data_IF_170913382745
#
_entry.id   IF_170913382745
#
_cell.length_a   1.000
_cell.length_b   1.000
_cell.length_c   1.000
_cell.angle_alpha   90.00
_cell.angle_beta   90.00
_cell.angle_gamma   90.00
#
_symmetry.space_group_name_H-M   'P 1'
#
loop_
_entity.id
_entity.type
_entity.pdbx_description
1 polymer ?
#
# COMPACT_ATOMS: atom_id res chain seq x y z
N UNK A 1 21.58 -6.28 -11.43
CA UNK A 1 20.55 -5.12 -10.60
C UNK A 1 19.03 -5.23 -11.10
N UNK A 2 18.23 -4.57 -10.19
CA UNK A 2 16.93 -4.60 -9.73
C UNK A 2 16.85 -3.61 -10.98
N UNK A 3 15.08 -4.08 -11.35
CA UNK A 3 14.28 -3.96 -12.48
C UNK A 3 13.00 -3.17 -11.94
N UNK A 4 13.14 -2.83 -10.74
CA UNK A 4 12.34 -1.56 -10.34
C UNK A 4 12.80 -0.63 -9.05
N UNK A 5 12.45 0.19 -8.75
CA UNK A 5 12.79 1.37 -7.51
C UNK A 5 11.53 0.39 -6.58
N UNK A 6 12.61 -0.50 -5.80
CA UNK A 6 11.48 -1.86 -4.73
C UNK A 6 12.15 -0.79 -3.31
N UNK A 7 10.97 -0.93 -2.12
CA UNK A 7 10.90 -0.18 -1.06
C UNK A 7 12.22 -0.46 0.06
N UNK A 8 12.68 -2.05 -0.64
CA UNK A 8 13.70 -2.38 0.51
C UNK A 8 15.00 -1.88 -0.51
N UNK A 9 15.22 -1.25 -1.30
CA UNK A 9 16.24 -0.54 -2.12
C UNK A 9 16.34 0.83 -1.35
N UNK A 10 15.25 1.40 -1.47
CA UNK A 10 15.13 2.82 -1.18
C UNK A 10 14.90 3.01 0.64
N UNK A 11 14.82 1.91 1.27
CA UNK A 11 15.28 1.88 2.83
C UNK A 11 16.47 1.85 3.17
N UNK A 12 17.42 0.49 2.46
CA UNK A 12 18.58 0.50 2.68
C UNK A 12 19.31 1.90 2.37
N UNK A 13 19.07 2.14 1.17
CA UNK A 13 19.89 3.59 1.27
C UNK A 13 19.81 4.86 1.90
N UNK A 14 18.43 4.78 2.71
CA UNK A 14 18.35 5.78 3.38
C UNK A 14 18.56 5.62 5.04
N UNK A 15 18.88 3.74 5.27
CA UNK A 15 19.23 4.07 6.92
C UNK A 15 20.25 3.59 6.43
N UNK A 16 21.23 2.92 5.55
CA UNK A 16 22.26 2.09 5.54
C UNK A 16 21.99 0.54 6.09
N UNK A 17 20.78 0.20 6.09
CA UNK A 17 20.63 -0.95 7.07
C UNK A 17 19.36 -1.33 6.66
N UNK A 18 18.84 -2.65 7.21
CA UNK A 18 17.71 -3.17 6.72
C UNK A 18 16.42 -2.97 7.65
N UNK A 19 15.18 -1.90 6.79
CA UNK A 19 14.25 -1.88 7.66
C UNK A 19 13.27 -2.41 7.08
N UNK A 20 12.36 -3.33 8.37
CA UNK A 20 11.07 -3.94 8.47
C UNK A 20 9.95 -2.85 8.80
N UNK A 21 8.74 -3.49 7.86
CA UNK A 21 7.48 -2.60 8.28
C UNK A 21 6.79 -3.56 9.65
N UNK A 22 6.32 -3.13 10.93
CA UNK A 22 5.79 -4.03 11.84
C UNK A 22 4.24 -3.49 11.85
N UNK A 23 3.12 -4.31 11.44
CA UNK A 23 2.18 -3.79 10.88
C UNK A 23 1.20 -3.76 12.82
N UNK A 24 0.23 -2.81 12.79
CA UNK A 24 0.27 -2.47 14.17
C UNK A 24 -1.49 -2.75 13.81
N UNK A 25 -2.60 -2.47 14.79
CA UNK A 25 -4.15 -2.17 14.95
C UNK A 25 -4.13 -1.28 16.07
N UNK A 26 -4.41 0.02 15.62
CA UNK A 26 -4.94 1.30 16.29
C UNK A 26 -6.12 1.16 16.86
N UNK A 27 -7.13 0.37 16.85
CA UNK A 27 -8.44 -0.10 16.77
C UNK A 27 -9.29 1.41 15.92
N UNK A 28 -9.08 2.07 14.95
CA UNK A 28 -9.51 2.76 14.44
C UNK A 28 -10.58 1.82 13.35
N UNK A 29 -11.90 2.53 12.98
CA UNK A 29 -13.03 2.05 12.41
C UNK A 29 -13.21 2.80 11.07
N UNK A 30 -13.67 2.18 9.78
CA UNK A 30 -13.64 2.78 8.84
C UNK A 30 -15.21 3.77 8.82
N UNK A 31 -15.58 4.49 7.82
CA UNK A 31 -16.60 5.53 7.86
C UNK A 31 -17.66 4.66 7.17
N UNK A 32 -17.04 4.24 5.91
CA UNK A 32 -18.12 2.62 5.07
C UNK A 32 -18.26 1.83 5.79
N UNK A 33 -18.07 1.07 7.21
CA UNK A 33 -18.41 0.07 8.44
C UNK A 33 -19.29 0.65 9.65
N UNK A 34 -19.38 1.96 9.57
CA UNK A 34 -20.03 1.88 11.02
C UNK A 34 -20.91 2.87 10.73
N UNK A 35 -21.86 2.97 9.69
CA UNK A 35 -22.63 3.61 9.53
C UNK A 35 -22.76 4.98 8.80
N UNK A 36 -21.76 5.92 8.74
CA UNK A 36 -21.21 7.13 8.37
C UNK A 36 -21.92 7.25 6.99
N UNK A 37 -20.98 6.42 6.22
CA UNK A 37 -20.95 6.62 4.68
C UNK A 37 -21.67 5.23 4.29
N UNK A 38 -21.17 4.06 5.12
CA UNK A 38 -22.25 2.67 4.49
C UNK A 38 -21.93 2.05 5.90
N UNK A 39 -22.50 0.77 5.94
CA UNK A 39 -22.60 -0.16 6.75
C UNK A 39 -21.73 -1.43 6.17
N UNK A 40 -21.39 -1.38 5.10
CA UNK A 40 -20.88 -2.83 4.17
C UNK A 40 -19.57 -3.38 3.87
N UNK A 41 -19.05 -1.76 4.07
CA UNK A 41 -17.51 -1.79 3.69
C UNK A 41 -17.37 -1.90 2.37
N UNK A 42 -16.23 -1.97 1.87
CA UNK A 42 -15.60 -2.23 0.57
C UNK A 42 -15.60 -3.43 0.51
N UNK A 43 -16.40 -4.12 -1.14
CA UNK A 43 -16.57 -5.56 -1.43
C UNK A 43 -15.56 -6.61 -1.50
N UNK A 44 -14.42 -5.72 -1.71
CA UNK A 44 -13.22 -6.90 -1.69
C UNK A 44 -12.67 -6.82 -0.22
N UNK A 45 -12.87 -5.85 0.97
CA UNK A 45 -12.31 -5.61 1.97
C UNK A 45 -12.95 -6.76 3.28
N UNK A 46 -12.15 -7.55 3.87
CA UNK A 46 -12.59 -8.83 5.04
C UNK A 46 -12.69 -7.78 6.32
N UNK A 47 -13.66 -8.68 7.32
CA UNK A 47 -13.92 -7.99 8.32
C UNK A 47 -12.68 -7.40 9.19
N UNK A 48 -12.18 -7.42 8.91
CA UNK A 48 -10.52 -6.86 9.97
C UNK A 48 -9.74 -5.59 9.08
N UNK A 49 -10.28 -5.13 8.41
CA UNK A 49 -9.86 -4.08 7.11
C UNK A 49 -8.33 -4.32 6.89
N UNK A 50 -8.27 -5.52 6.75
CA UNK A 50 -6.97 -6.51 6.30
C UNK A 50 -5.44 -5.84 7.29
N UNK A 51 -5.89 -6.22 8.80
CA UNK A 51 -5.51 -5.54 9.56
C UNK A 51 -4.96 -7.09 10.69
N UNK A 52 -4.32 -7.04 11.82
CA UNK A 52 -3.93 -8.29 12.28
C UNK A 52 -4.63 -8.41 13.43
N UNK A 53 -6.10 -7.72 13.95
CA UNK A 53 -6.85 -8.21 14.76
C UNK A 53 -6.38 -7.65 16.07
N UNK A 54 -5.36 -8.04 16.51
CA UNK A 54 -4.41 -8.22 17.52
C UNK A 54 -4.62 -6.59 18.84
N UNK A 55 -5.65 -5.67 18.32
CA UNK A 55 -6.33 -4.71 19.27
C UNK A 55 -7.91 -5.26 19.54
N UNK A 56 -8.34 -5.85 19.17
CA UNK A 56 -9.30 -6.85 19.94
C UNK A 56 -9.16 -8.13 20.45
N UNK A 57 -8.07 -8.22 19.92
CA UNK A 57 -7.45 -9.49 20.86
C UNK A 57 -6.91 -8.64 22.92
N UNK A 58 -7.05 -7.53 22.88
CA UNK A 58 -6.49 -6.46 24.00
C UNK A 58 -5.12 -6.17 23.93
N UNK A 59 -4.76 -6.24 22.84
CA UNK A 59 -2.94 -5.99 22.93
C UNK A 59 -2.98 -4.34 22.48
N UNK A 60 -1.87 -3.74 23.33
CA UNK A 60 -2.18 -2.22 23.13
C UNK A 60 -0.86 -1.93 22.10
N UNK A 61 -0.88 -0.95 21.22
CA UNK A 61 0.49 -0.86 20.39
C UNK A 61 1.82 -0.92 20.63
N UNK A 62 2.45 -0.93 21.61
CA UNK A 62 3.72 -1.18 22.57
C UNK A 62 3.47 -2.54 22.61
N UNK A 63 2.85 -3.39 23.41
CA UNK A 63 2.41 -4.81 23.26
C UNK A 63 2.75 -5.35 21.98
N UNK A 64 1.70 -4.49 21.04
CA UNK A 64 1.81 -5.39 19.22
C UNK A 64 3.48 -5.17 19.23
N UNK A 65 3.85 -3.95 19.30
CA UNK A 65 5.35 -3.77 18.40
C UNK A 65 6.51 -4.64 19.47
N UNK A 66 6.55 -4.62 20.33
CA UNK A 66 7.35 -5.80 21.09
C UNK A 66 7.11 -6.63 20.75
N UNK A 67 6.12 -7.59 20.48
CA UNK A 67 5.97 -8.88 19.80
C UNK A 67 6.71 -9.34 18.51
N UNK A 68 6.08 -8.16 17.89
CA UNK A 68 6.61 -8.34 16.06
C UNK A 68 8.01 -7.81 15.93
N UNK A 69 8.51 -6.67 16.92
CA UNK A 69 9.91 -6.70 16.90
C UNK A 69 11.18 -7.99 17.55
N UNK A 70 10.47 -8.38 18.76
CA UNK A 70 11.14 -9.62 18.74
C UNK A 70 11.51 -10.64 17.85
N UNK A 71 10.08 -10.75 16.87
CA UNK A 71 10.29 -11.83 15.74
C UNK A 71 10.51 -11.27 14.34
N UNK A 72 10.29 -10.48 14.22
CA UNK A 72 10.97 -9.74 12.91
C UNK A 72 12.62 -9.65 13.10
N UNK A 73 13.06 -9.16 14.38
CA UNK A 73 14.66 -8.48 14.65
C UNK A 73 15.18 -9.76 14.47
N UNK A 74 14.92 -10.67 15.09
CA UNK A 74 15.64 -12.20 15.22
C UNK A 74 15.50 -12.79 13.51
N UNK A 75 14.59 -12.88 13.00
CA UNK A 75 14.58 -13.30 11.46
C UNK A 75 14.90 -12.93 10.40
N UNK A 76 15.41 -11.19 10.68
CA UNK A 76 16.04 -10.53 9.33
C UNK A 76 17.34 -9.60 10.29
N UNK A 77 17.68 -9.90 11.24
CA UNK A 77 19.05 -9.03 12.01
C UNK A 77 18.54 -7.63 11.89
N UNK A 78 17.70 -6.67 12.20
CA UNK A 78 17.34 -5.48 12.54
C UNK A 78 16.73 -5.20 13.45
N UNK A 79 17.18 -4.11 14.37
CA UNK A 79 16.29 -3.39 15.85
C UNK A 79 15.68 -2.30 14.82
N UNK A 80 15.51 -1.59 13.62
CA UNK A 80 15.20 -0.37 13.13
C UNK A 80 13.85 -1.01 12.10
N UNK A 81 12.37 -0.17 12.62
CA UNK A 81 11.55 -0.85 12.16
C UNK A 81 10.86 0.48 12.03
N UNK A 82 10.06 0.63 10.71
CA UNK A 82 8.79 1.32 10.68
C UNK A 82 7.70 1.00 11.02
N UNK A 83 6.35 1.89 11.92
CA UNK A 83 5.05 1.61 12.64
C UNK A 83 4.27 1.56 11.25
N UNK A 84 3.41 0.59 11.31
CA UNK A 84 1.97 0.64 9.97
C UNK A 84 0.84 0.10 10.39
N UNK A 85 0.10 1.28 10.61
CA UNK A 85 -0.77 1.37 11.01
C UNK A 85 -1.54 0.98 9.43
N UNK A 86 -2.32 -0.55 9.49
CA UNK A 86 -2.52 -1.12 8.13
C UNK A 86 -4.38 -0.94 8.34
N UNK A 87 -4.93 -1.00 9.51
CA UNK A 87 -6.08 -1.53 9.33
C UNK A 87 -7.32 -0.27 8.85
N UNK A 88 -8.26 -0.46 8.61
CA UNK A 88 -9.42 0.87 8.09
C UNK A 88 -8.79 2.37 7.86
N UNK A 89 -9.21 3.14 8.69
CA UNK A 89 -8.87 4.22 8.02
C UNK A 89 -8.27 5.34 9.47
N UNK A 90 -7.25 5.31 9.81
CA UNK A 90 -6.22 5.44 10.71
C UNK A 90 -6.45 7.04 11.20
N UNK A 91 -7.14 7.99 10.37
CA UNK A 91 -7.06 9.15 10.37
C UNK A 91 -8.39 9.65 10.81
N UNK A 92 -9.49 8.44 10.39
CA UNK A 92 -11.23 8.74 10.76
C UNK A 92 -11.49 9.16 12.22
N UNK A 93 -12.46 10.10 12.45
CA UNK A 93 -12.46 10.66 13.85
C UNK A 93 -11.65 11.72 14.63
N UNK A 94 -11.83 11.81 15.75
CA UNK A 94 -11.34 13.52 15.94
C UNK A 94 -9.94 13.49 16.01
N UNK A 95 -9.03 14.32 15.57
CA UNK A 95 -7.85 14.69 15.82
C UNK A 95 -6.89 14.29 17.04
N UNK A 96 -7.50 14.26 18.18
CA UNK A 96 -6.64 14.24 19.53
C UNK A 96 -6.44 12.26 20.04
N UNK A 97 -7.48 11.60 19.18
CA UNK A 97 -7.59 10.22 19.14
C UNK A 97 -6.09 9.98 18.22
N UNK A 98 -5.92 10.81 16.88
CA UNK A 98 -4.65 10.59 15.87
C UNK A 98 -3.46 11.00 16.76
N UNK A 99 -3.26 12.21 17.27
CA UNK A 99 -2.41 12.79 18.31
C UNK A 99 -2.14 11.57 19.06
N UNK A 100 -2.94 11.28 20.10
CA UNK A 100 -2.35 10.11 21.06
C UNK A 100 -2.02 9.24 20.52
N UNK A 101 -2.33 8.45 19.23
CA UNK A 101 -1.75 7.03 18.41
C UNK A 101 -0.47 7.38 18.25
N UNK A 102 -0.03 8.34 17.84
CA UNK A 102 1.17 9.02 16.88
C UNK A 102 2.20 9.45 18.10
N UNK A 103 1.94 10.10 18.91
CA UNK A 103 2.50 10.01 20.37
C UNK A 103 3.00 8.80 21.19
N UNK A 104 2.39 7.47 20.97
CA UNK A 104 2.31 6.44 21.08
C UNK A 104 3.78 5.71 20.07
N UNK A 105 3.79 6.03 19.13
CA UNK A 105 4.23 5.41 18.06
C UNK A 105 5.45 6.36 17.70
N UNK A 106 5.60 7.54 18.48
CA UNK A 106 6.93 8.26 17.93
C UNK A 106 7.97 7.47 19.38
N UNK A 107 7.39 7.45 20.33
CA UNK A 107 8.17 6.80 21.60
C UNK A 107 8.34 5.51 21.37
N UNK A 108 8.35 4.78 20.56
CA UNK A 108 8.34 3.44 20.62
C UNK A 108 9.93 3.13 19.77
N UNK A 109 10.96 2.12 20.83
CA UNK A 109 12.19 1.84 20.41
C UNK A 109 12.26 1.25 19.13
N UNK A 110 13.18 1.84 18.23
CA UNK A 110 13.95 1.64 16.75
C UNK A 110 12.18 2.00 16.17
N UNK A 111 11.76 2.79 16.06
CA UNK A 111 11.01 3.29 15.24
C UNK A 111 11.71 4.53 14.38
N UNK A 112 11.66 4.11 12.85
CA UNK A 112 12.43 5.10 12.37
C UNK A 112 11.56 5.47 11.35
N UNK A 113 10.40 5.06 11.59
CA UNK A 113 8.95 6.07 10.83
C UNK A 113 7.45 5.17 10.91
N UNK A 114 6.96 6.02 10.15
CA UNK A 114 5.44 5.55 9.95
C UNK A 114 4.91 5.66 8.00
N UNK A 115 4.19 3.91 8.31
CA UNK A 115 3.08 4.27 7.54
C UNK A 115 1.33 4.35 8.01
N UNK A 116 0.82 5.40 7.28
CA UNK A 116 -0.50 5.31 7.98
C UNK A 116 -1.92 5.00 6.81
N UNK A 117 -2.05 3.39 7.23
CA UNK A 117 -3.21 3.18 5.94
C UNK A 117 -4.39 4.36 6.19
N UNK A 118 -4.74 5.06 5.49
CA UNK A 118 -6.27 6.21 5.47
C UNK A 118 -6.87 6.13 4.02
N UNK A 119 -7.56 6.65 4.11
CA UNK A 119 -8.66 7.14 3.01
C UNK A 119 -8.42 8.53 2.61
N UNK A 120 -8.87 9.03 1.12
CA UNK A 120 -8.74 10.56 0.92
C UNK A 120 -9.48 11.19 1.70
N UNK A 121 -10.54 11.04 2.16
CA UNK A 121 -11.97 11.88 2.60
C UNK A 121 -11.97 11.80 4.03
N UNK A 122 -10.60 11.32 4.92
CA UNK A 122 -10.51 11.24 6.20
C UNK A 122 -9.43 12.03 6.14
N UNK A 123 -9.18 12.69 6.00
CA UNK A 123 -7.72 14.05 5.77
C UNK A 123 -7.87 14.90 5.43
N UNK A 124 -8.25 16.25 7.06
CA UNK A 124 -8.44 17.58 6.86
C UNK A 124 -6.99 18.26 6.99
N UNK A 125 -6.66 19.15 7.52
CA UNK A 125 -5.62 20.35 6.86
C UNK A 125 -5.33 19.92 8.40
N UNK A 126 -5.69 20.07 9.57
CA UNK A 126 -5.02 19.96 10.67
C UNK A 126 -4.76 18.42 10.90
N UNK A 127 -4.89 17.75 10.42
CA UNK A 127 -4.35 15.87 10.57
C UNK A 127 -3.19 15.81 9.37
N UNK A 128 -3.23 16.76 8.29
CA UNK A 128 -1.95 16.45 7.26
C UNK A 128 -0.67 17.31 8.41
N UNK A 129 -1.20 18.47 8.86
CA UNK A 129 0.09 19.61 9.38
C UNK A 129 0.49 18.31 10.76
N UNK A 130 -0.59 17.97 11.33
CA UNK A 130 -0.13 16.92 12.72
C UNK A 130 0.93 15.82 12.29
N UNK A 131 0.68 15.00 11.00
CA UNK A 131 1.55 13.90 10.65
C UNK A 131 2.81 14.49 10.37
N UNK A 132 2.72 15.84 9.17
CA UNK A 132 3.71 16.43 8.40
C UNK A 132 4.94 17.16 10.16
N UNK A 133 4.41 17.03 10.89
CA UNK A 133 5.21 17.53 11.87
C UNK A 133 5.80 16.61 12.50
N UNK A 134 5.44 15.32 12.40
CA UNK A 134 5.98 13.96 13.19
C UNK A 134 7.74 14.10 13.37
N UNK A 135 8.36 14.03 14.60
CA UNK A 135 9.50 13.74 14.10
C UNK A 135 10.34 12.39 13.51
N UNK A 136 9.61 12.39 12.75
CA UNK A 136 10.44 10.57 12.16
C UNK A 136 10.17 10.90 10.74
N UNK A 137 11.92 10.11 10.28
CA UNK A 137 12.12 10.51 8.96
C UNK A 137 11.77 9.87 8.05
N UNK A 138 10.88 9.35 8.22
CA UNK A 138 10.40 7.91 6.88
C UNK A 138 8.58 8.15 7.26
N UNK A 139 7.78 8.91 7.13
CA UNK A 139 6.56 8.72 6.93
C UNK A 139 5.34 8.79 5.44
N UNK A 140 4.79 7.61 5.67
CA UNK A 140 3.85 7.09 4.39
C UNK A 140 2.42 7.92 4.50
N UNK A 141 1.92 8.06 3.45
CA UNK A 141 0.86 8.25 3.61
C UNK A 141 0.03 7.15 2.81
N UNK A 142 -0.48 6.03 3.12
CA UNK A 142 -0.61 5.02 1.97
C UNK A 142 -2.25 5.30 2.10
N UNK A 143 -2.58 6.12 1.07
CA UNK A 143 -4.03 6.30 0.37
C UNK A 143 -4.66 4.78 -0.47
N UNK A 144 -5.77 4.51 -0.34
CA UNK A 144 -6.74 3.83 -1.02
C UNK A 144 -7.28 4.67 -1.87
N UNK A 145 -7.00 4.36 -3.23
CA UNK A 145 -7.08 4.47 -4.89
C UNK A 145 -7.78 3.66 -5.37
N UNK A 146 -7.40 2.41 -5.00
CA UNK A 146 -8.04 0.96 -5.80
C UNK A 146 -8.19 1.37 -7.46
N UNK A 147 -8.64 2.45 -7.93
CA UNK A 147 -8.91 2.33 -9.31
C UNK A 147 -9.33 3.94 -9.90
N UNK A 148 -8.62 4.46 -10.70
CA UNK A 148 -8.91 5.85 -10.88
C UNK A 148 -10.22 5.83 -11.82
N UNK A 149 -11.50 4.92 -11.70
CA UNK A 149 -12.66 4.73 -12.54
C UNK A 149 -13.67 4.61 -11.51
N UNK A 150 -14.33 5.66 -11.50
CA UNK A 150 -15.58 6.23 -10.26
C UNK A 150 -17.13 5.14 -10.45
N UNK A 151 -16.79 4.40 -11.44
CA UNK A 151 -17.98 3.92 -11.84
C UNK A 151 -17.69 2.78 -11.06
N UNK A 152 -16.14 2.22 -11.36
CA UNK A 152 -15.88 1.13 -10.05
C UNK A 152 -15.53 1.28 -8.85
N UNK A 153 -15.62 2.48 -8.42
CA UNK A 153 -15.36 2.96 -7.21
C UNK A 153 -16.91 2.55 -6.20
N UNK A 154 -17.79 3.31 -7.24
CA UNK A 154 -18.95 3.04 -6.90
C UNK A 154 -19.68 1.70 -6.85
N UNK A 155 -19.30 0.39 -7.43
CA UNK A 155 -19.73 -0.57 -7.68
C UNK A 155 -19.16 -1.31 -6.78
N UNK A 156 -18.10 -1.57 -6.22
CA UNK A 156 -17.22 -1.59 -5.22
C UNK A 156 -17.50 -1.35 -3.78
N UNK A 157 -18.63 -0.39 -3.81
CA UNK A 157 -18.58 0.59 -2.51
C UNK A 157 -17.73 1.20 -1.84
N UNK A 158 -16.84 1.87 -2.11
CA UNK A 158 -15.46 2.56 -2.24
C UNK A 158 -15.94 3.64 -1.48
N UNK A 159 -17.12 4.68 -1.33
CA UNK A 159 -17.08 5.81 -0.77
C UNK A 159 -16.62 7.06 -0.76
N UNK A 160 -15.45 7.25 -1.81
CA UNK A 160 -14.95 8.18 -2.35
C UNK A 160 -14.67 7.88 -3.63
N UNK A 161 -14.12 8.98 -4.71
CA UNK A 161 -13.57 9.36 -6.01
C UNK A 161 -12.35 9.45 -6.00
N UNK A 162 -12.34 9.38 -7.25
CA UNK A 162 -10.54 9.55 -7.35
C UNK A 162 -10.44 10.82 -7.85
N UNK A 163 -11.21 11.94 -7.63
CA UNK A 163 -10.99 13.54 -7.43
C UNK A 163 -10.46 13.97 -5.83
N UNK A 164 -11.27 13.15 -4.95
CA UNK A 164 -10.75 13.28 -3.50
C UNK A 164 -9.20 13.01 -3.67
N UNK A 165 -9.09 11.21 -3.99
CA UNK A 165 -7.61 10.97 -3.85
C UNK A 165 -6.83 11.98 -4.65
N UNK A 166 -6.72 12.79 -5.63
CA UNK A 166 -6.00 13.34 -6.14
C UNK A 166 -5.64 14.83 -5.09
N UNK A 167 -6.79 14.94 -4.65
CA UNK A 167 -7.04 16.58 -3.64
C UNK A 167 -6.50 16.00 -2.53
N UNK A 168 -6.48 15.29 -1.50
CA UNK A 168 -5.55 14.29 -0.70
C UNK A 168 -4.16 14.44 -0.86
N UNK A 169 -4.00 13.86 -2.38
CA UNK A 169 -2.47 13.72 -2.26
C UNK A 169 -1.71 15.23 -2.94
N UNK A 170 -2.12 15.94 -3.33
CA UNK A 170 -1.41 17.30 -3.41
C UNK A 170 -1.36 17.84 -2.21
N UNK A 171 -2.37 18.13 -1.31
CA UNK A 171 -2.65 18.52 -0.10
C UNK A 171 -1.23 18.23 0.81
N UNK A 172 -1.30 16.52 0.64
CA UNK A 172 -0.36 16.12 1.57
C UNK A 172 1.24 16.29 1.13
N UNK A 173 1.42 16.39 -0.58
CA UNK A 173 2.63 16.41 -0.53
C UNK A 173 3.51 17.96 -0.70
N UNK A 174 2.37 19.25 -1.05
CA UNK A 174 2.65 20.55 -0.83
C UNK A 174 3.09 20.92 0.96
N UNK A 175 2.94 19.77 1.71
CA UNK A 175 3.56 19.25 3.11
C UNK A 175 4.51 18.62 3.60
N UNK A 176 5.17 18.42 2.26
CA UNK A 176 6.27 17.40 2.26
C UNK A 176 5.63 15.64 2.34
N UNK A 177 4.91 15.44 2.67
CA UNK A 177 4.65 13.98 3.37
C UNK A 177 4.66 12.93 1.85
N UNK A 178 5.29 12.07 2.38
CA UNK A 178 4.91 11.26 0.65
C UNK A 178 3.85 10.15 0.83
N UNK A 179 3.01 10.53 -0.40
CA UNK A 179 1.97 9.80 -0.79
C UNK A 179 2.14 8.15 -1.16
N UNK A 180 2.20 7.07 -0.97
CA UNK A 180 1.95 5.75 -1.61
C UNK A 180 0.27 5.75 -1.69
N UNK A 181 0.39 5.18 -2.77
CA UNK A 181 -0.89 4.72 -3.63
C UNK A 181 -1.33 3.61 -3.81
N UNK A 182 -2.55 2.73 -3.68
CA UNK A 182 -2.99 1.83 -3.74
C UNK A 182 -3.68 1.88 -4.83
N UNK A 183 -3.42 0.92 -5.95
CA UNK A 183 -4.27 -0.03 -6.70
C UNK A 183 -4.05 -0.83 -7.02
N UNK A 184 -5.37 -1.72 -7.20
CA UNK A 184 -6.11 -2.94 -7.50
C UNK A 184 -6.47 -3.37 -9.15
N UNK A 185 -5.47 -4.86 -9.52
CA UNK A 185 -5.90 -4.78 -10.37
C UNK A 185 -7.02 -6.15 -10.84
N UNK A 186 -7.61 -6.25 -11.07
CA UNK A 186 -9.01 -7.33 -11.45
C UNK A 186 -10.29 -6.47 -10.62
N UNK A 187 -10.63 -5.52 -10.69
CA UNK A 187 -11.92 -5.11 -9.82
C UNK A 187 -12.78 -5.46 -10.54
N UNK A 188 -14.01 -5.72 -9.92
CA UNK A 188 -15.28 -5.85 -11.00
C UNK A 188 -15.69 -5.67 -11.94
N UNK A 189 -15.09 -5.90 -13.37
CA UNK A 189 -15.92 -4.94 -14.77
C UNK A 189 -14.55 -4.33 -14.92
N UNK A 190 -13.06 -4.48 -14.94
CA UNK A 190 -11.98 -4.08 -15.02
C UNK A 190 -11.45 -5.25 -15.23
N UNK A 191 -10.36 -5.05 -16.67
CA UNK A 191 -9.75 -5.36 -16.80
C UNK A 191 -7.66 -5.03 -16.90
N UNK A 192 -6.95 -5.15 -17.75
CA UNK A 192 -5.69 -4.96 -17.71
C UNK A 192 -5.72 -3.39 -18.35
N UNK A 193 -6.30 -3.12 -19.71
CA UNK A 193 -6.31 -1.34 -19.13
C UNK A 193 -6.41 -0.79 -18.77
N UNK A 194 -7.74 -1.28 -17.52
CA UNK A 194 -8.18 -0.30 -16.34
C UNK A 194 -6.47 0.15 -15.30
N UNK A 195 -6.48 -1.32 -15.41
CA UNK A 195 -5.48 -1.10 -14.26
C UNK A 195 -3.98 -0.10 -14.90
N UNK A 196 -4.08 -0.18 -16.27
CA UNK A 196 -2.78 0.61 -16.56
C UNK A 196 -3.27 2.06 -17.06
N UNK A 197 -4.39 2.55 -16.78
CA UNK A 197 -5.20 3.66 -16.24
C UNK A 197 -5.16 3.92 -15.32
N UNK A 198 -5.10 3.08 -14.47
CA UNK A 198 -5.07 3.78 -13.31
C UNK A 198 -3.75 4.05 -12.51
N UNK A 199 -2.62 3.14 -12.98
CA UNK A 199 -1.24 3.76 -12.79
C UNK A 199 -0.82 4.90 -13.64
N UNK A 200 -1.32 5.08 -14.85
CA UNK A 200 -0.89 6.15 -15.27
C UNK A 200 -1.61 7.72 -14.58
N UNK A 201 -2.66 7.71 -14.15
CA UNK A 201 -3.60 8.96 -13.58
C UNK A 201 -2.53 8.84 -11.82
N UNK A 202 -2.51 7.56 -11.39
CA UNK A 202 -0.96 7.86 -10.21
C UNK A 202 -0.05 8.47 -10.59
N UNK A 203 0.57 8.08 -11.91
CA UNK A 203 1.94 8.31 -12.56
C UNK A 203 2.13 10.18 -12.96
N UNK A 204 0.87 10.55 -12.85
CA UNK A 204 0.20 11.94 -12.95
C UNK A 204 0.22 12.75 -11.50
N UNK A 205 0.34 12.72 -10.76
CA UNK A 205 0.17 12.62 -9.45
C UNK A 205 1.76 12.67 -8.48
N UNK A 206 1.91 13.73 -7.27
CA UNK A 206 2.80 13.87 -7.16
C UNK A 206 3.31 12.29 -5.70
N UNK A 207 2.64 11.66 -6.23
CA UNK A 207 2.80 10.24 -5.52
C UNK A 207 4.55 9.86 -5.30
N UNK A 208 4.47 9.06 -4.06
CA UNK A 208 6.32 8.90 -3.85
C UNK A 208 6.21 7.39 -3.74
N UNK A 209 5.05 6.65 -3.49
CA UNK A 209 5.28 5.25 -3.71
C UNK A 209 4.01 4.56 -4.05
N UNK A 210 3.95 3.29 -4.91
CA UNK A 210 2.87 2.61 -4.68
C UNK A 210 2.77 0.99 -4.54
N UNK A 211 1.41 0.69 -3.90
CA UNK A 211 1.48 -0.62 -3.53
C UNK A 211 0.62 -1.14 -5.13
N UNK A 212 0.93 -2.29 -5.84
CA UNK A 212 0.12 -3.01 -6.64
C UNK A 212 -0.52 -4.08 -5.95
N UNK A 213 -1.72 -4.26 -5.99
CA UNK A 213 -2.06 -5.54 -5.23
C UNK A 213 -2.76 -6.38 -6.42
N UNK A 214 -2.63 -7.39 -6.53
CA UNK A 214 -3.62 -8.57 -7.41
C UNK A 214 -5.18 -8.66 -6.21
N UNK A 215 -6.49 -8.57 -7.10
CA UNK A 215 -7.21 -8.85 -6.02
C UNK A 215 -7.78 -10.29 -5.96
N UNK A 216 -7.88 -11.00 -4.69
CA UNK A 216 -8.11 -12.00 -4.28
C UNK A 216 -9.75 -11.91 -3.72
N UNK A 217 -10.67 -12.30 -3.90
CA UNK A 217 -11.40 -12.97 -3.05
C UNK A 217 -11.48 -13.56 -1.62
N UNK A 218 -11.66 -12.16 -0.78
CA UNK A 218 -12.03 -12.99 0.97
C UNK A 218 -13.67 -13.88 1.00
N UNK A 219 -13.33 -14.34 1.99
CA UNK A 219 -14.51 -15.34 2.64
C UNK A 219 -15.39 -14.50 3.55
N UNK A 220 -16.69 -13.98 3.58
CA UNK A 220 -17.28 -12.64 3.97
C UNK A 220 -17.63 -11.86 3.52
N UNK A 221 -17.08 -11.92 2.05
CA UNK A 221 -17.40 -10.36 1.31
C UNK A 221 -18.09 -10.61 0.44
N UNK A 222 -18.67 -9.30 0.19
CA UNK A 222 -19.23 -9.23 -1.30
C UNK A 222 -19.36 -9.68 -1.76
N UNK A 223 -17.75 -10.03 -2.60
CA UNK A 223 -17.15 -10.44 -3.90
C UNK A 223 -17.06 -12.10 -3.42
N UNK A 224 -17.35 -12.62 -2.24
CA UNK A 224 -17.99 -14.18 -2.38
C UNK A 224 -18.52 -14.20 -2.50
N UNK A 225 -19.90 -13.79 -2.61
CA UNK A 225 -21.27 -13.81 -3.12
C UNK A 225 -21.54 -13.63 -4.58
N UNK A 226 -20.63 -12.53 -5.31
CA UNK A 226 -20.01 -12.15 -6.57
C UNK A 226 -19.78 -13.34 -7.15
N UNK A 227 -18.57 -14.04 -6.81
CA UNK A 227 -17.84 -15.34 -7.19
C UNK A 227 -18.65 -16.40 -6.80
N UNK A 228 -19.34 -16.80 -6.11
CA UNK A 228 -20.07 -18.33 -6.17
C UNK A 228 -21.56 -18.07 -7.17
N UNK A 229 -22.15 -16.76 -7.46
CA UNK A 229 -22.94 -16.19 -7.91
C UNK A 229 -22.29 -16.11 -9.50
N UNK A 230 -21.38 -16.59 -9.80
CA UNK A 230 -20.86 -16.40 -11.31
C UNK A 230 -20.80 -14.79 -11.84
N UNK A 231 -21.03 -13.83 -11.35
CA UNK A 231 -20.94 -12.69 -11.32
C UNK A 231 -19.71 -11.49 -11.44
N UNK A 232 -18.60 -12.53 -10.74
CA UNK A 232 -17.14 -11.99 -11.21
C UNK A 232 -16.16 -13.43 -11.10
N UNK A 233 -15.34 -13.29 -11.89
CA UNK A 233 -14.37 -14.26 -11.94
C UNK A 233 -13.24 -13.24 -11.80
N UNK A 234 -11.92 -13.78 -10.93
CA UNK A 234 -10.63 -13.17 -10.75
C UNK A 234 -9.48 -13.80 -12.31
N UNK A 235 -9.06 -12.63 -12.49
CA UNK A 235 -7.76 -12.46 -13.49
C UNK A 235 -6.93 -13.75 -13.43
N UNK A 236 -6.59 -14.47 -14.33
CA UNK A 236 -5.44 -15.28 -14.32
C UNK A 236 -3.78 -15.22 -13.54
N UNK A 237 -3.22 -15.65 -13.26
CA UNK A 237 -1.95 -15.38 -12.68
C UNK A 237 -1.01 -14.86 -13.90
N UNK A 238 -1.17 -14.96 -15.55
CA UNK A 238 -0.46 -14.49 -16.39
C UNK A 238 -0.95 -13.63 -16.22
N UNK A 239 -2.10 -13.05 -16.57
CA UNK A 239 -2.53 -11.50 -17.08
C UNK A 239 -2.67 -10.71 -15.74
N UNK A 240 -2.47 -11.23 -14.37
CA UNK A 240 -1.85 -10.40 -13.32
C UNK A 240 -0.36 -9.67 -13.89
N UNK A 241 0.45 -10.96 -14.11
CA UNK A 241 1.61 -10.38 -14.27
C UNK A 241 2.14 -9.37 -15.31
N UNK A 242 1.67 -9.25 -16.37
CA UNK A 242 1.27 -8.89 -17.37
C UNK A 242 1.30 -7.86 -17.42
N UNK A 243 -0.30 -7.76 -16.81
CA UNK A 243 -0.60 -5.78 -15.85
C UNK A 243 0.11 -5.17 -14.89
N UNK A 244 1.01 -5.97 -14.20
CA UNK A 244 2.17 -5.85 -13.33
C UNK A 244 3.52 -5.17 -14.07
N UNK A 245 3.77 -5.71 -15.04
CA UNK A 245 4.91 -5.30 -15.91
C UNK A 245 4.55 -3.32 -16.71
N UNK A 246 3.06 -3.47 -17.24
CA UNK A 246 2.67 -2.94 -17.99
C UNK A 246 2.70 -1.49 -16.83
N UNK A 247 2.24 -1.63 -16.15
CA UNK A 247 2.28 -0.77 -15.12
C UNK A 247 3.43 -0.48 -14.68
N UNK A 248 4.72 -1.28 -14.11
CA UNK A 248 5.84 -0.71 -13.99
C UNK A 248 6.30 -0.19 -14.96
N UNK A 249 6.43 -0.38 -16.54
CA UNK A 249 6.92 -0.14 -17.49
C UNK A 249 6.65 2.04 -18.05
N UNK A 250 5.25 2.25 -17.22
CA UNK A 250 4.52 3.77 -17.23
C UNK A 250 4.57 4.09 -16.00
N UNK A 251 5.42 3.97 -15.16
CA UNK A 251 5.56 4.33 -13.51
C UNK A 251 7.32 5.07 -13.84
N UNK A 252 6.95 6.36 -13.44
CA UNK A 252 8.32 7.18 -13.23
C UNK A 252 9.66 6.50 -11.87
N UNK A 253 10.85 6.59 -12.26
CA UNK A 253 11.74 5.63 -11.82
C UNK A 253 12.06 6.09 -10.33
N UNK A 254 11.44 7.50 -9.72
CA UNK A 254 11.39 7.68 -8.51
C UNK A 254 10.03 7.24 -7.77
N UNK A 255 8.70 6.48 -8.44
CA UNK A 255 7.61 6.10 -7.35
C UNK A 255 8.50 4.64 -6.55
N UNK A 256 8.45 4.69 -5.69
CA UNK A 256 8.91 3.45 -4.65
C UNK A 256 8.00 2.33 -5.25
N UNK A 257 7.98 1.12 -5.47
CA UNK A 257 7.54 0.16 -5.61
C UNK A 257 7.16 -0.27 -3.99
N UNK A 258 6.01 -0.68 -3.22
CA UNK A 258 6.15 -1.06 -1.98
C UNK A 258 5.52 -2.42 -2.27
N UNK A 259 5.08 -2.48 -2.82
CA UNK A 259 4.60 -4.33 -3.39
C UNK A 259 4.21 -4.60 -4.60
N UNK A 260 4.04 -5.51 -4.63
CA UNK A 260 3.99 -6.04 -6.11
C UNK A 260 2.82 -7.29 -6.27
N UNK A 261 2.23 -7.88 -5.10
CA UNK A 261 1.15 -8.57 -4.81
C UNK A 261 0.57 -8.52 -3.45
N UNK A 262 -0.57 -8.68 -2.92
CA UNK A 262 -1.43 -8.72 -1.80
C UNK A 262 -1.23 -10.21 -1.37
N UNK A 263 -1.66 -10.53 0.03
CA UNK A 263 -0.99 -11.79 0.54
C UNK A 263 -2.37 -11.87 1.78
N UNK A 264 -3.28 -12.74 1.66
CA UNK A 264 -4.27 -13.05 2.20
C UNK A 264 -4.07 -13.69 3.75
N UNK A 265 -4.69 -12.84 4.41
CA UNK A 265 -4.80 -13.90 5.59
C UNK A 265 -4.81 -15.16 5.51
N UNK A 266 -4.62 -16.29 6.53
CA UNK A 266 -4.88 -17.81 6.95
C UNK A 266 -6.06 -17.98 6.62
N UNK A 267 -6.37 -18.89 5.68
CA UNK A 267 -8.18 -19.07 6.26
C UNK A 267 -8.97 -18.26 5.41
N UNK A 268 -8.44 -16.66 4.95
CA UNK A 268 -9.45 -16.13 4.42
C UNK A 268 -9.89 -16.36 2.91
N UNK A 269 -8.70 -17.04 1.76
CA UNK A 269 -8.78 -16.81 0.26
C UNK A 269 -9.88 -17.62 0.20
N UNK A 270 -10.68 -17.52 -0.73
CA UNK A 270 -11.80 -17.87 -1.47
C UNK A 270 -11.36 -18.44 -3.20
N UNK A 271 -10.82 -16.87 -3.70
CA UNK A 271 -10.30 -17.45 -5.24
C UNK A 271 -8.85 -15.99 -5.58
N UNK A 272 -8.32 -15.95 -6.76
CA UNK A 272 -7.88 -17.46 -7.13
C UNK A 272 -7.20 -17.94 -6.26
N UNK A 273 -6.79 -19.00 -6.43
CA UNK A 273 -5.90 -20.08 -5.84
C UNK A 273 -4.04 -19.65 -5.51
N UNK A 274 -3.96 -19.05 -7.00
CA UNK A 274 -2.17 -18.69 -7.37
C UNK A 274 -1.92 -17.73 -6.56
N UNK A 275 -3.13 -16.82 -5.63
CA UNK A 275 -3.12 -15.59 -4.86
C UNK A 275 -2.50 -16.31 -2.98
N UNK A 276 -2.43 -17.63 -3.05
CA UNK A 276 -1.74 -18.22 -1.67
C UNK A 276 -0.14 -18.36 -1.38
N UNK A 277 0.48 -17.94 -2.66
CA UNK A 277 1.70 -18.03 -2.90
C UNK A 277 2.52 -16.81 -3.08
N UNK A 278 2.54 -15.97 -2.68
CA UNK A 278 2.88 -14.43 -2.56
C UNK A 278 4.30 -14.50 -3.33
N UNK A 279 4.96 -15.48 -2.38
CA UNK A 279 6.50 -15.37 -3.02
C UNK A 279 7.01 -16.28 -4.59
N UNK A 280 5.93 -16.93 -5.07
CA UNK A 280 6.38 -17.69 -6.07
C UNK A 280 5.47 -16.11 -7.03
N UNK A 281 4.48 -15.15 -6.88
CA UNK A 281 3.94 -14.28 -7.73
C UNK A 281 5.21 -13.31 -8.14
N UNK A 282 5.82 -12.79 -6.80
CA UNK A 282 7.16 -12.08 -6.58
C UNK A 282 8.05 -12.78 -7.91
N UNK A 283 8.69 -14.37 -7.55
CA UNK A 283 9.28 -14.87 -8.50
C UNK A 283 8.94 -15.00 -9.95
N UNK A 284 7.51 -14.98 -9.98
CA UNK A 284 7.27 -14.84 -11.47
C UNK A 284 7.04 -13.72 -12.17
N UNK A 285 6.76 -12.45 -11.21
CA UNK A 285 7.32 -11.11 -12.16
C UNK A 285 8.64 -10.82 -11.93
N UNK A 286 9.49 -10.84 -11.58
CA UNK A 286 11.13 -10.94 -11.61
C UNK A 286 11.60 -12.14 -12.95
N UNK A 287 10.96 -13.29 -12.98
CA UNK A 287 11.10 -14.07 -13.97
C UNK A 287 11.17 -13.08 -15.52
N UNK A 288 9.53 -13.11 -15.51
CA UNK A 288 9.22 -12.31 -16.79
C UNK A 288 9.37 -10.63 -17.21
N UNK A 289 9.90 -9.71 -16.41
CA UNK A 289 10.69 -8.81 -16.35
C UNK A 289 12.08 -9.06 -16.77
N UNK A 290 12.74 -9.99 -16.56
CA UNK A 290 14.08 -10.78 -17.09
C UNK A 290 13.46 -11.05 -18.11
N UNK A 291 12.92 -12.03 -18.80
CA UNK A 291 12.16 -12.75 -20.11
C UNK A 291 12.25 -11.54 -21.05
N UNK A 292 11.66 -10.23 -20.52
CA UNK A 292 11.31 -9.05 -21.44
C UNK A 292 12.13 -8.66 -21.99
N UNK A 293 13.36 -8.70 -20.96
CA UNK A 293 14.43 -7.20 -21.00
C UNK A 293 13.85 -5.74 -20.49
N UNK A 294 13.08 -5.60 -19.87
CA UNK A 294 11.91 -4.45 -19.47
C UNK A 294 11.91 -4.20 -17.59
N UNK A 295 12.07 -2.88 -17.56
CA UNK A 295 11.73 -2.55 -15.92
C UNK A 295 10.92 -1.08 -16.04
N UNK A 296 10.87 -1.13 -14.60
CA UNK A 296 10.01 0.30 -14.40
C UNK A 296 10.47 1.45 -15.21
N UNK A 297 9.36 2.30 -15.49
CA UNK A 297 9.92 3.47 -16.43
C UNK A 297 10.07 3.08 -17.96
N UNK A 298 10.42 1.86 -18.68
CA UNK A 298 10.78 1.48 -19.82
C UNK A 298 9.90 2.19 -20.75
N UNK A 299 8.97 2.33 -20.08
CA UNK A 299 7.78 2.95 -21.44
C UNK A 299 8.22 4.47 -21.52
N UNK A 300 8.49 5.18 -20.80
CA UNK A 300 8.64 6.67 -20.37
C UNK A 300 10.30 6.93 -21.46
N UNK A 301 11.07 5.75 -20.83
CA UNK A 301 12.13 5.83 -22.08
C UNK A 301 13.39 4.67 -22.53
N UNK A 302 12.80 4.27 -23.70
CA UNK A 302 12.64 3.20 -24.32
C UNK A 302 14.43 2.46 -24.40
N UNK A 303 14.80 3.61 -24.32
CA UNK A 303 16.80 3.54 -25.20
C UNK A 303 17.03 3.76 -24.26
N UNK A 304 16.84 4.59 -22.47
CA UNK A 304 17.73 5.00 -21.10
C UNK A 304 18.07 3.35 -21.41
N UNK A 305 19.41 3.38 -20.18
CA UNK A 305 19.72 2.58 -19.26
C UNK A 305 18.56 1.99 -17.80
N UNK A 306 18.87 0.76 -17.48
CA UNK A 306 18.31 0.98 -15.86
C UNK A 306 18.96 1.89 -15.52
N UNK A 307 17.76 2.55 -14.71
CA UNK A 307 17.89 3.41 -13.77
C UNK A 307 18.65 3.31 -12.54
N UNK A 308 19.85 3.95 -12.30
CA UNK A 308 20.73 3.66 -11.03
C UNK A 308 19.94 3.76 -9.49
N UNK A 309 18.86 4.65 -9.63
CA UNK A 309 18.38 4.35 -8.15
C UNK A 309 17.37 3.07 -7.73
N UNK A 310 17.60 2.18 -9.10
CA UNK A 310 17.22 0.71 -8.41
C UNK A 310 18.34 -0.12 -7.65
N UNK A 311 19.17 0.52 -7.48
CA UNK A 311 20.58 -0.26 -6.76
C UNK A 311 20.28 0.76 -5.76
N UNK A 312 20.26 -0.47 -4.26
CA UNK A 312 20.30 -0.12 -2.92
C UNK A 312 21.80 0.28 -2.54
N UNK A 313 22.98 -0.08 -3.31
CA UNK A 313 24.36 0.07 -3.59
C UNK A 313 24.87 1.72 -4.22
N UNK A 314 23.90 2.04 -4.71
CA UNK A 314 24.05 3.68 -5.45
C UNK A 314 23.73 4.58 -4.71
N UNK A 315 24.45 5.49 -4.08
CA UNK A 315 23.68 6.84 -3.70
C UNK A 315 22.99 7.42 -4.58
N UNK A 316 21.90 8.04 -4.32
CA UNK A 316 21.18 9.63 -4.95
C UNK A 316 21.11 10.40 -4.14
N UNK A 317 20.67 11.58 -4.88
CA UNK A 317 21.19 12.63 -4.34
C UNK A 317 20.09 13.11 -2.66
N UNK A 318 18.45 12.52 -4.07
CA UNK A 318 17.52 12.62 -2.61
C UNK A 318 17.57 12.04 -1.49
N UNK A 319 18.28 10.62 -1.46
CA UNK A 319 18.57 9.77 -0.40
C UNK A 319 19.58 10.43 1.28
N UNK A 320 19.76 11.73 0.65
CA UNK A 320 20.34 12.78 1.65
C UNK A 320 19.44 13.67 1.91
N UNK A 321 18.32 13.70 2.32
CA UNK A 321 17.51 14.88 2.81
C UNK A 321 17.41 14.93 4.54
N UNK A 322 17.76 16.22 5.10
CA UNK A 322 18.34 16.30 5.68
C UNK A 322 18.25 15.33 7.59
#
# INVERSE_FOLDING_TARGET
MNRYHGLSAHLHRRFGTRIRKIPLDAGFTCPNRDGTLSRRGCAFCNGQGSGTGLHADGMDIEGQWNRWRAQLGAKHHTDRFIAYLQSFSNTYGPIERLERVLSRITSLPGAVGLCIGTRPDCLDDDKLDLLAALPLPEVWLDLGLQSSNDDTLRRINRGHDSAAFARATHAAADRGLAVCAHIIMGLPGEGPHDFLRSARFVNALPVRGVKLHNLYVCTGTPMERMFKEENYCPPSLNTYIQSVIGALELLRPEIVIHRLAADPAPGELVAPDWAADKREIHNAINRALAAADTWQSRALAPHAPIPTIFDPTIPHPEDVAP
#
